data_IF_849904269306
#
_entry.id   IF_849904269306
#
_cell.length_a   1.000
_cell.length_b   1.000
_cell.length_c   1.000
_cell.angle_alpha   90.00
_cell.angle_beta   90.00
_cell.angle_gamma   90.00
#
_symmetry.space_group_name_H-M   'P 1'
#
loop_
_entity.id
_entity.type
_entity.pdbx_description
1 polymer ?
#
# COMPACT_ATOMS: atom_id res chain seq x y z
N UNK A 1 0.88 32.99 -14.79
CA UNK A 1 1.51 31.31 -14.93
C UNK A 1 0.78 30.57 -14.50
N UNK A 2 0.24 29.76 -14.71
CA UNK A 2 -1.10 28.96 -14.06
C UNK A 2 -0.27 27.85 -13.61
N UNK A 3 -0.68 28.13 -12.24
CA UNK A 3 0.09 26.69 -11.07
C UNK A 3 -1.23 25.61 -11.48
N UNK A 4 -0.61 25.13 -12.32
CA UNK A 4 -0.89 23.88 -12.47
C UNK A 4 -0.24 22.40 -12.27
N UNK A 5 -0.39 22.03 -11.01
CA UNK A 5 0.08 20.81 -9.97
C UNK A 5 -0.84 19.53 -11.09
N UNK A 6 -0.11 19.41 -12.03
CA UNK A 6 0.15 18.15 -12.38
C UNK A 6 0.05 17.37 -11.54
N UNK A 7 -1.10 16.62 -11.22
CA UNK A 7 -1.18 15.13 -10.38
C UNK A 7 0.34 14.38 -11.04
N UNK A 8 1.33 13.92 -10.21
CA UNK A 8 2.18 13.82 -10.35
C UNK A 8 2.06 11.85 -10.64
N UNK A 9 2.05 12.18 -11.99
CA UNK A 9 1.40 10.63 -12.51
C UNK A 9 2.60 9.60 -12.09
N UNK A 10 2.17 8.36 -10.65
CA UNK A 10 3.20 7.24 -10.00
C UNK A 10 2.76 5.84 -10.91
N UNK A 11 2.00 5.94 -11.81
CA UNK A 11 1.19 4.79 -12.70
C UNK A 11 2.74 4.11 -13.39
N UNK A 12 3.41 4.66 -13.38
CA UNK A 12 4.79 4.27 -14.46
C UNK A 12 5.60 3.50 -13.03
N UNK A 13 5.53 3.89 -12.23
CA UNK A 13 6.22 2.78 -10.86
C UNK A 13 5.81 1.81 -10.27
N UNK A 14 6.42 1.02 -10.55
CA UNK A 14 5.74 -0.65 -9.51
C UNK A 14 5.05 -0.20 -8.39
N UNK A 15 3.80 -0.93 -7.38
CA UNK A 15 3.56 -0.74 -6.79
C UNK A 15 4.73 -0.43 -5.69
N UNK A 16 5.58 -1.57 -5.05
CA UNK A 16 7.00 -1.62 -4.74
C UNK A 16 7.33 -0.22 -4.07
N UNK A 17 7.92 0.43 -5.54
CA UNK A 17 8.84 1.50 -5.60
C UNK A 17 7.53 3.11 -5.07
N UNK A 18 6.77 2.56 -5.63
CA UNK A 18 5.34 3.85 -5.11
C UNK A 18 5.83 3.83 -3.23
N UNK A 19 5.40 2.37 -2.84
CA UNK A 19 5.18 2.53 -1.58
C UNK A 19 6.28 2.30 -0.74
N UNK A 20 7.63 2.87 -1.27
CA UNK A 20 8.55 3.21 -0.59
C UNK A 20 9.33 5.05 -1.03
N UNK A 21 8.55 5.64 -2.06
CA UNK A 21 8.53 6.57 -2.37
C UNK A 21 8.46 8.00 -1.47
N UNK A 22 9.02 8.77 -1.35
CA UNK A 22 9.81 10.02 -0.40
C UNK A 22 7.83 10.98 -0.91
N UNK A 23 7.85 10.70 -1.62
CA UNK A 23 6.18 11.26 -1.91
C UNK A 23 5.18 10.62 -1.36
N UNK A 24 4.04 11.21 -0.12
CA UNK A 24 3.45 10.81 0.63
C UNK A 24 2.49 10.43 -0.55
N UNK A 25 2.27 11.41 -1.68
CA UNK A 25 1.45 10.93 -2.93
C UNK A 25 1.09 9.85 -3.89
N UNK A 26 2.71 9.45 -3.64
CA UNK A 26 3.21 8.62 -4.53
C UNK A 26 2.66 7.16 -3.28
N UNK A 27 2.74 7.02 -2.24
CA UNK A 27 2.28 6.19 -1.27
C UNK A 27 0.87 6.34 -1.29
N UNK A 28 0.31 7.16 -1.10
CA UNK A 28 -1.36 7.21 -1.38
C UNK A 28 -1.26 6.05 -2.68
N UNK A 29 -1.33 6.53 -4.04
CA UNK A 29 -1.37 5.87 -4.79
C UNK A 29 -1.20 4.44 -4.62
N UNK A 30 -0.18 3.98 -4.23
CA UNK A 30 -0.02 2.76 -3.93
C UNK A 30 -0.92 2.05 -3.06
N UNK A 31 -1.09 2.65 -2.08
CA UNK A 31 -2.06 1.95 -1.02
C UNK A 31 -3.80 2.16 -1.61
N UNK A 32 -3.91 2.85 -2.60
CA UNK A 32 -5.88 2.85 -2.90
C UNK A 32 -5.61 2.08 -4.10
N UNK A 33 -4.58 1.36 -4.68
CA UNK A 33 -4.24 0.65 -5.86
C UNK A 33 -4.00 -0.37 -4.94
N UNK A 34 -3.56 -1.48 -4.00
CA UNK A 34 -3.60 -2.09 -2.96
C UNK A 34 -4.76 -2.81 -2.70
N UNK A 35 -5.25 -1.47 -2.07
CA UNK A 35 -6.93 -1.99 -1.34
C UNK A 35 -7.69 -2.64 -2.24
N UNK A 36 -7.52 -1.97 -3.76
CA UNK A 36 -8.53 -2.82 -4.68
C UNK A 36 -7.92 -3.97 -5.26
N UNK A 37 -6.73 -4.35 -5.01
CA UNK A 37 -6.10 -5.49 -5.68
C UNK A 37 -6.51 -6.61 -4.62
N UNK A 38 -6.38 -6.50 -2.95
CA UNK A 38 -6.62 -7.13 -2.15
C UNK A 38 -7.95 -7.46 -2.27
N UNK A 39 -9.16 -7.09 -2.63
CA UNK A 39 -10.56 -6.91 -2.70
C UNK A 39 -10.79 -8.10 -3.78
N UNK A 40 -9.78 -8.80 -4.59
CA UNK A 40 -10.19 -9.68 -6.00
C UNK A 40 -9.25 -11.44 -5.20
N UNK A 41 -9.86 -12.26 -5.77
CA UNK A 41 -8.88 -13.53 -5.13
C UNK A 41 -7.55 -13.58 -5.84
N UNK A 42 -6.52 -13.02 -5.14
CA UNK A 42 -5.30 -12.81 -5.43
C UNK A 42 -4.35 -14.47 -4.97
N UNK A 43 -3.63 -14.45 -5.19
CA UNK A 43 -2.42 -16.03 -5.12
C UNK A 43 -1.95 -15.51 -3.81
N UNK A 44 -1.63 -16.45 -3.15
CA UNK A 44 -0.78 -16.89 -1.69
C UNK A 44 0.29 -15.56 -2.16
N UNK A 45 0.78 -15.70 -3.01
CA UNK A 45 2.54 -15.32 -3.17
C UNK A 45 2.21 -13.96 -3.30
N UNK A 46 1.08 -13.19 -3.46
CA UNK A 46 0.71 -11.97 -3.64
C UNK A 46 1.29 -11.14 -2.56
N UNK A 47 0.27 -11.74 -1.65
CA UNK A 47 0.04 -11.74 -0.26
C UNK A 47 1.72 -11.63 0.35
N UNK A 48 2.44 -12.60 0.28
CA UNK A 48 3.21 -12.31 0.50
C UNK A 48 4.93 -11.33 0.48
N UNK A 49 3.82 -11.05 -0.86
CA UNK A 49 4.86 -10.17 -1.70
C UNK A 49 4.57 -8.38 -0.75
N UNK A 50 3.53 -8.15 0.01
CA UNK A 50 3.26 -7.91 0.50
C UNK A 50 3.38 -7.46 2.02
N UNK A 51 3.34 -8.56 2.84
CA UNK A 51 3.79 -9.26 4.02
C UNK A 51 4.37 -7.80 4.67
N UNK A 52 6.02 -7.90 4.35
CA UNK A 52 6.99 -6.85 4.53
C UNK A 52 6.59 -5.26 4.83
N UNK A 53 5.96 -5.06 3.88
CA UNK A 53 5.46 -3.43 4.04
C UNK A 53 4.36 -2.97 5.02
N UNK A 54 3.28 -4.14 5.04
CA UNK A 54 1.90 -3.54 6.07
C UNK A 54 3.00 -2.81 7.64
N UNK A 55 3.78 -3.06 8.06
CA UNK A 55 4.42 -2.52 9.24
C UNK A 55 4.88 -1.23 8.97
N UNK A 56 5.27 -0.64 8.03
CA UNK A 56 5.96 0.57 7.39
C UNK A 56 4.31 1.42 6.95
N UNK A 57 3.46 0.64 6.52
CA UNK A 57 2.13 0.93 6.19
C UNK A 57 1.34 1.40 7.42
N UNK A 58 0.90 1.01 8.32
CA UNK A 58 0.19 1.58 9.31
C UNK A 58 1.23 2.28 10.60
N UNK A 59 2.73 2.47 10.29
CA UNK A 59 3.30 3.77 10.67
C UNK A 59 3.68 4.93 9.24
N UNK A 60 3.18 4.66 8.29
CA UNK A 60 3.34 5.93 7.78
C UNK A 60 3.03 7.37 8.76
N UNK A 61 4.53 8.32 8.38
CA UNK A 61 4.37 9.10 9.20
C UNK A 61 3.89 10.48 8.50
N UNK A 62 2.96 10.49 7.36
CA UNK A 62 1.89 11.38 6.68
C UNK A 62 0.21 10.99 6.98
N UNK A 63 -0.50 11.58 7.86
CA UNK A 63 -1.53 11.13 8.43
C UNK A 63 -2.63 10.86 7.23
N UNK A 64 -3.00 11.39 6.12
CA UNK A 64 -3.18 10.99 5.05
C UNK A 64 -2.84 10.01 4.52
N UNK A 65 -1.74 9.43 3.95
CA UNK A 65 -1.41 8.50 3.67
C UNK A 65 -1.54 7.36 4.93
N UNK A 66 -1.31 7.12 5.91
CA UNK A 66 -1.84 6.34 7.09
C UNK A 66 -3.34 6.06 7.00
N UNK A 67 -4.01 6.68 6.92
CA UNK A 67 -5.37 6.94 6.70
C UNK A 67 -6.10 6.02 5.68
N UNK A 68 -5.13 5.93 4.35
CA UNK A 68 -5.45 5.22 3.33
C UNK A 68 -4.66 3.97 3.43
N UNK A 69 -3.79 3.74 4.40
CA UNK A 69 -2.60 2.27 3.81
C UNK A 69 -3.66 1.70 5.10
N UNK A 70 -4.37 2.09 6.50
CA UNK A 70 -5.34 1.03 6.87
C UNK A 70 -6.31 0.58 5.99
N UNK A 71 -6.94 1.48 5.04
CA UNK A 71 -7.69 0.33 4.17
C UNK A 71 -7.17 -0.50 3.68
N UNK A 72 -6.35 -0.55 2.93
CA UNK A 72 -5.24 -1.55 2.43
C UNK A 72 -4.90 -2.73 3.43
N UNK A 73 -4.49 -2.41 4.55
CA UNK A 73 -4.69 -3.20 5.41
C UNK A 73 -5.46 -3.96 6.18
N UNK A 74 -6.43 -3.59 6.04
CA UNK A 74 -7.81 -3.94 6.69
C UNK A 74 -8.02 -4.86 5.28
N UNK A 75 -8.46 -5.12 4.07
CA UNK A 75 -8.37 -5.75 3.05
C UNK A 75 -6.90 -6.81 2.98
N UNK A 76 -6.20 -6.43 2.93
CA UNK A 76 -5.23 -7.52 3.37
C UNK A 76 -5.42 -8.59 4.24
N UNK A 77 -5.38 -7.77 5.46
CA UNK A 77 -6.07 -8.95 6.87
C UNK A 77 -7.17 -10.37 6.51
N UNK A 78 -8.42 -9.26 6.06
CA UNK A 78 -9.65 -9.70 5.73
C UNK A 78 -9.41 -11.11 4.52
N UNK A 79 -8.73 -10.56 3.19
CA UNK A 79 -8.34 -12.01 2.07
C UNK A 79 -7.41 -12.63 2.03
N UNK A 80 -6.34 -12.08 2.85
CA UNK A 80 -5.06 -12.91 3.16
C UNK A 80 -4.99 -14.56 3.88
N UNK A 81 -4.61 -15.29 3.17
CA UNK A 81 -4.35 -16.74 3.81
C UNK A 81 -3.73 -16.85 4.78
N UNK A 82 -2.98 -16.34 5.41
CA UNK A 82 -2.26 -16.26 6.34
C UNK A 82 -1.71 -14.70 7.10
N UNK A 83 -3.03 -14.15 7.00
CA UNK A 83 -3.06 -13.02 7.62
C UNK A 83 -1.84 -12.57 8.66
N UNK A 84 -1.79 -13.43 9.55
CA UNK A 84 -0.17 -13.81 10.90
C UNK A 84 0.36 -14.36 10.79
N UNK A 85 1.86 -13.86 10.54
CA UNK A 85 2.84 -15.32 10.79
C UNK A 85 3.50 -14.53 12.42
N UNK A 86 3.17 -14.76 13.21
CA UNK A 86 3.77 -14.94 14.71
C UNK A 86 5.20 -15.01 14.31
N UNK A 87 6.12 -13.73 14.08
CA UNK A 87 7.37 -13.93 14.29
C UNK A 87 8.20 -15.11 15.93
N UNK A 88 7.99 -15.96 15.59
CA UNK A 88 8.86 -17.22 16.74
C UNK A 88 10.03 -16.39 16.60
N UNK A 89 10.48 -15.61 17.80
CA UNK A 89 11.38 -15.46 18.07
C UNK A 89 12.07 -16.43 18.95
#
# INVERSE_FOLDING_TARGET
>A
MNGQTAEEDFSSFSIIDRLQHKSWKARVSAYEELAQSFHKPLQNSDFDTFEPHLKKMVTDANAVAQEVALTAILEYVANAPHAFKSRST
#
